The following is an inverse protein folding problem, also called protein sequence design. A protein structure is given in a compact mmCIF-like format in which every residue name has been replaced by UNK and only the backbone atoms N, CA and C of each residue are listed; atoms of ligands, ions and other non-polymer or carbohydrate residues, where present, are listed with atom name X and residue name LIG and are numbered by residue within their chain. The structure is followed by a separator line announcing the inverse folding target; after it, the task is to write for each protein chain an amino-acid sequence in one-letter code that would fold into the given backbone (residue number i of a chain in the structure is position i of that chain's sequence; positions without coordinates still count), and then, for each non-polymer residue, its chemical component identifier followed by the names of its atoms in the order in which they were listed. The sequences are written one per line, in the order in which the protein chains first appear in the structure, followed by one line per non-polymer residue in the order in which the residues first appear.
data_IF_211290337623
#
_entry.id   IF_211290337623
#
_cell.length_a   1.000
_cell.length_b   1.000
_cell.length_c   1.000
_cell.angle_alpha   90.00
_cell.angle_beta   90.00
_cell.angle_gamma   90.00
#
_symmetry.space_group_name_H-M   'P 1'
#
loop_
_entity.id
_entity.type
_entity.pdbx_description
1 polymer ?
#
# COMPACT_ATOMS: atom_id res chain seq x y z
N UNK A 1 13.30 9.40 -6.22
CA UNK A 1 13.34 9.46 -4.83
C UNK A 1 12.54 10.12 -3.73
N UNK A 2 12.44 9.69 -3.12
CA UNK A 2 11.28 10.09 -1.57
C UNK A 2 11.95 10.35 -0.35
N UNK A 3 10.94 11.38 0.75
CA UNK A 3 11.20 11.51 1.86
C UNK A 3 10.49 10.95 2.34
N UNK A 4 10.52 10.29 3.24
CA UNK A 4 9.56 9.34 4.61
C UNK A 4 9.77 10.32 5.74
N UNK A 5 8.72 10.72 6.59
CA UNK A 5 8.68 11.46 7.71
C UNK A 5 7.80 10.45 8.75
N UNK A 6 8.74 10.16 9.85
CA UNK A 6 7.85 9.65 10.87
C UNK A 6 8.01 10.67 11.93
N UNK A 7 6.64 10.88 12.47
CA UNK A 7 6.40 11.65 13.62
C UNK A 7 5.94 10.77 14.94
N UNK A 8 6.25 10.97 15.98
CA UNK A 8 5.58 10.92 17.60
C UNK A 8 4.93 11.52 17.90
N UNK A 9 3.88 11.66 17.95
CA UNK A 9 2.66 12.47 18.37
C UNK A 9 2.67 12.68 19.68
N UNK A 10 2.49 11.53 20.46
CA UNK A 10 2.18 11.40 22.02
C UNK A 10 2.50 9.62 22.47
N UNK A 11 2.15 9.59 23.48
CA UNK A 11 1.64 8.20 24.18
C UNK A 11 0.67 8.26 24.92
N UNK A 12 -0.20 6.81 25.50
CA UNK A 12 -1.17 6.91 26.27
C UNK A 12 -0.67 6.02 26.71
N UNK A 13 -0.88 6.19 28.27
CA UNK A 13 -0.93 5.68 29.83
C UNK A 13 -2.00 4.52 29.70
N UNK A 14 -1.45 3.31 30.25
CA UNK A 14 -2.26 2.17 30.38
C UNK A 14 -1.92 1.47 31.69
N UNK A 15 -2.78 1.48 32.73
CA UNK A 15 -3.03 0.80 33.72
C UNK A 15 -2.86 -0.71 33.26
N UNK A 16 -1.60 -0.82 34.04
CA UNK A 16 -1.47 -2.97 34.20
C UNK A 16 -2.53 -3.17 34.88
N UNK A 17 -2.95 -4.40 33.89
CA UNK A 17 -3.94 -5.46 34.88
C UNK A 17 -5.57 -4.82 34.25
N UNK A 18 -5.59 -3.72 34.16
CA UNK A 18 -6.90 -3.05 33.87
C UNK A 18 -7.31 -2.85 32.66
N UNK A 19 -5.93 -2.77 31.73
CA UNK A 19 -6.14 -1.87 30.71
C UNK A 19 -6.47 -0.38 30.04
N UNK A 20 -6.82 -0.21 31.33
CA UNK A 20 -7.30 0.88 31.31
C UNK A 20 -6.47 2.46 30.96
N UNK A 21 -7.32 3.23 29.86
CA UNK A 21 -6.29 4.83 30.01
C UNK A 21 -6.63 5.17 30.62
N UNK A 22 -5.72 5.45 31.72
CA UNK A 22 -5.59 6.61 32.93
C UNK A 22 -4.45 7.78 32.43
N UNK A 23 -4.58 8.08 31.33
CA UNK A 23 -3.80 9.63 30.97
C UNK A 23 -3.01 9.56 29.45
N UNK A 24 -2.30 10.48 28.74
CA UNK A 24 -2.24 10.80 27.27
C UNK A 24 -0.96 11.96 27.77
N UNK A 25 -0.09 11.62 26.90
CA UNK A 25 0.97 12.72 26.90
C UNK A 25 1.54 13.45 25.54
N UNK A 26 1.91 14.14 24.97
CA UNK A 26 2.63 15.06 24.06
C UNK A 26 4.38 14.46 24.26
N UNK A 27 4.73 13.94 22.57
CA UNK A 27 6.04 13.33 22.82
C UNK A 27 6.76 14.54 21.87
N UNK A 28 7.79 15.53 22.22
CA UNK A 28 8.34 16.60 21.53
C UNK A 28 9.67 16.02 21.19
N UNK A 29 9.29 15.36 20.02
CA UNK A 29 10.68 14.45 19.21
C UNK A 29 10.88 14.78 18.09
N UNK A 30 12.32 15.21 17.53
CA UNK A 30 12.40 15.51 15.93
C UNK A 30 11.54 14.62 14.87
N UNK A 31 11.42 14.91 14.26
CA UNK A 31 11.20 14.11 13.18
C UNK A 31 11.99 12.96 12.73
N UNK A 32 12.02 11.88 12.61
CA UNK A 32 12.62 10.67 11.98
C UNK A 32 12.25 10.84 9.86
N UNK A 33 13.66 11.07 9.34
CA UNK A 33 13.58 11.26 8.05
C UNK A 33 14.30 9.92 7.30
N UNK A 34 13.57 9.22 6.58
CA UNK A 34 14.68 8.17 5.45
C UNK A 34 14.01 8.39 4.35
N UNK A 35 15.22 9.18 3.87
CA UNK A 35 15.64 9.56 2.36
C UNK A 35 15.66 8.22 1.58
N UNK A 36 15.14 7.68 0.49
CA UNK A 36 15.09 6.53 -0.02
C UNK A 36 14.78 6.17 -1.56
N UNK A 37 14.89 5.30 -2.23
CA UNK A 37 14.56 5.22 -3.47
C UNK A 37 12.80 4.38 -3.50
N UNK A 38 12.14 5.39 -4.89
CA UNK A 38 10.37 4.69 -4.41
C UNK A 38 9.79 4.43 -5.94
N UNK A 39 9.49 3.38 -6.54
CA UNK A 39 8.34 3.52 -7.25
C UNK A 39 6.78 4.28 -6.89
N UNK A 40 6.28 4.55 -7.46
CA UNK A 40 4.66 4.91 -7.30
C UNK A 40 4.11 4.66 -8.43
N UNK A 41 2.53 4.06 -8.35
CA UNK A 41 1.66 4.23 -9.27
C UNK A 41 0.50 5.08 -9.60
N UNK A 42 0.36 6.29 -10.50
CA UNK A 42 -0.63 6.72 -10.13
C UNK A 42 -1.51 6.69 -10.98
N UNK A 43 -3.28 6.29 -10.29
CA UNK A 43 -4.62 6.38 -11.18
C UNK A 43 -4.95 7.61 -11.51
N UNK A 44 -5.00 7.76 -12.73
CA UNK A 44 -5.83 8.77 -13.34
C UNK A 44 -7.02 9.44 -12.85
N UNK A 45 -7.83 10.32 -12.26
CA UNK A 45 -9.13 10.59 -11.72
C UNK A 45 -10.05 10.17 -12.81
N UNK A 46 -9.69 10.00 -14.00
CA UNK A 46 -10.47 9.45 -15.09
C UNK A 46 -11.29 8.07 -14.84
N UNK A 47 -10.48 6.99 -14.36
CA UNK A 47 -10.34 5.20 -13.71
C UNK A 47 -11.52 5.64 -13.10
N UNK A 48 -11.21 6.33 -11.51
CA UNK A 48 -11.83 6.28 -10.57
C UNK A 48 -13.83 6.40 -10.99
N UNK A 49 -13.73 7.28 -11.85
CA UNK A 49 -14.78 8.06 -12.00
C UNK A 49 -15.72 7.04 -13.26
N UNK A 50 -14.80 6.65 -13.95
CA UNK A 50 -15.02 5.09 -14.36
C UNK A 50 -15.47 4.01 -14.13
N UNK A 51 -15.12 3.54 -13.06
CA UNK A 51 -15.41 2.53 -12.16
C UNK A 51 -16.64 2.75 -11.17
N UNK A 52 -17.03 4.05 -10.96
CA UNK A 52 -17.53 4.58 -10.26
C UNK A 52 -17.62 4.73 -8.72
N UNK A 53 -16.43 4.62 -8.24
CA UNK A 53 -16.21 4.13 -6.84
C UNK A 53 -15.91 5.41 -6.10
N UNK A 54 -16.64 5.61 -5.01
CA UNK A 54 -16.84 6.35 -4.13
C UNK A 54 -15.13 6.54 -3.42
N UNK A 55 -14.86 7.54 -3.02
CA UNK A 55 -13.29 8.04 -1.96
C UNK A 55 -13.13 6.56 -1.21
N UNK A 56 -14.59 6.65 -0.29
CA UNK A 56 -14.04 5.41 0.42
C UNK A 56 -13.52 3.99 -0.31
N UNK A 57 -13.83 3.43 -1.46
CA UNK A 57 -13.88 2.17 -1.91
C UNK A 57 -12.54 2.28 -2.72
N UNK A 58 -11.94 3.20 -3.18
CA UNK A 58 -11.02 3.49 -3.76
C UNK A 58 -9.53 3.24 -2.80
N UNK A 59 -9.85 4.19 -1.54
CA UNK A 59 -8.83 3.84 -0.18
C UNK A 59 -9.05 2.42 -0.38
N UNK A 60 -10.10 1.85 0.10
CA UNK A 60 -10.28 0.27 0.50
C UNK A 60 -9.27 -0.51 -0.90
N UNK A 61 -9.52 0.03 -2.14
CA UNK A 61 -8.91 -1.24 -3.06
C UNK A 61 -7.50 -0.67 -3.61
N UNK A 62 -6.78 0.45 -3.22
CA UNK A 62 -5.63 0.71 -2.97
C UNK A 62 -5.19 0.07 -1.84
N UNK A 63 -5.55 0.16 -0.71
CA UNK A 63 -5.02 -0.68 0.40
C UNK A 63 -4.74 -2.40 0.43
N UNK A 64 -6.06 -2.69 -0.14
CA UNK A 64 -6.21 -4.04 -0.99
C UNK A 64 -4.78 -4.52 -1.56
N UNK A 65 -5.13 -3.23 -2.99
CA UNK A 65 -3.75 -3.97 -3.50
C UNK A 65 -2.80 -4.07 -3.33
N UNK A 66 -2.04 -2.26 -2.02
CA UNK A 66 -0.75 -2.51 -0.95
C UNK A 66 -0.89 -3.63 -0.72
N UNK A 67 -1.71 -4.33 0.15
CA UNK A 67 -1.49 -5.81 0.97
C UNK A 67 -0.75 -6.90 0.01
N UNK A 68 -1.66 -6.99 -1.23
CA UNK A 68 -0.92 -7.77 -2.35
C UNK A 68 -0.25 -7.63 -2.61
N UNK A 69 0.71 -6.68 -3.01
CA UNK A 69 1.61 -6.15 -3.43
C UNK A 69 3.19 -6.49 -2.11
N UNK A 70 2.70 -6.56 -0.78
CA UNK A 70 3.59 -6.20 0.03
C UNK A 70 3.66 -7.72 -0.15
N UNK A 71 3.21 -8.41 0.23
CA UNK A 71 3.13 -10.43 0.01
C UNK A 71 3.84 -10.68 -1.57
N UNK A 72 3.80 -9.76 -2.67
CA UNK A 72 4.08 -10.76 -3.59
C UNK A 72 5.68 -9.97 -4.73
N UNK A 73 5.64 -8.83 -4.27
CA UNK A 73 6.86 -8.05 -4.42
C UNK A 73 8.09 -8.34 -3.79
N UNK A 74 8.19 -9.16 -2.74
CA UNK A 74 9.51 -10.09 -1.93
C UNK A 74 9.81 -11.23 -2.47
N UNK A 75 9.10 -11.68 -3.48
CA UNK A 75 8.72 -12.98 -4.05
C UNK A 75 9.66 -12.91 -5.23
N UNK A 76 9.47 -11.41 -5.88
CA UNK A 76 9.77 -11.13 -7.40
C UNK A 76 11.22 -10.68 -7.19
N UNK A 77 11.39 -9.64 -6.14
CA UNK A 77 12.84 -9.18 -5.65
C UNK A 77 13.79 -9.79 -5.10
N UNK A 78 13.47 -11.54 -4.67
CA UNK A 78 14.39 -11.95 -3.97
C UNK A 78 14.72 -11.20 -2.46
N UNK A 79 13.76 -10.39 -1.69
CA UNK A 79 14.05 -9.85 -0.97
C UNK A 79 12.97 -10.28 0.62
N UNK A 80 13.46 -9.80 1.49
CA UNK A 80 12.57 -9.59 2.86
C UNK A 80 11.88 -8.76 2.81
N UNK A 81 10.40 -9.38 3.36
CA UNK A 81 9.57 -8.53 2.92
C UNK A 81 9.15 -7.15 3.93
N UNK A 82 10.53 -7.23 4.72
CA UNK A 82 10.53 -5.90 5.49
C UNK A 82 11.61 -4.75 4.84
N UNK A 83 12.06 -5.43 3.82
CA UNK A 83 13.13 -4.64 3.02
C UNK A 83 12.27 -3.74 1.80
N UNK A 84 10.96 -3.77 1.47
CA UNK A 84 10.11 -3.46 0.89
C UNK A 84 8.57 -2.95 1.58
N UNK A 85 8.13 -1.61 1.72
CA UNK A 85 7.38 -1.01 1.89
C UNK A 85 5.97 -0.50 1.01
N UNK A 86 4.85 -0.99 0.35
CA UNK A 86 3.79 -0.74 -0.06
C UNK A 86 2.75 0.35 0.96
N UNK A 87 2.70 1.84 0.59
CA UNK A 87 1.96 2.64 1.29
C UNK A 87 0.37 3.34 0.09
N UNK A 88 -0.67 3.19 0.42
CA UNK A 88 -1.29 3.77 -0.48
C UNK A 88 -1.81 5.39 -0.05
N UNK A 89 -1.91 5.95 -0.80
CA UNK A 89 -2.24 7.20 -0.85
C UNK A 89 -3.27 8.04 -1.59
N UNK A 90 -4.66 8.22 -1.06
CA UNK A 90 -6.04 8.84 -2.04
C UNK A 90 -5.59 9.72 -2.79
N UNK A 91 -4.69 10.79 -1.78
CA UNK A 91 -4.19 12.28 -2.41
C UNK A 91 -2.55 12.12 -2.35
N UNK A 92 -1.81 11.95 -3.21
CA UNK A 92 -0.51 12.28 -3.51
C UNK A 92 -0.14 14.04 -3.18
N UNK A 93 0.72 14.10 -1.92
CA UNK A 93 0.96 15.40 -2.14
C UNK A 93 2.25 16.33 -3.00
N UNK A 94 2.45 15.44 -4.30
CA UNK A 94 2.67 16.02 -5.90
C UNK A 94 1.80 16.01 -6.70
N UNK A 95 1.15 15.23 -7.08
CA UNK A 95 0.04 15.31 -8.12
C UNK A 95 -1.09 15.59 -7.88
N UNK A 96 -1.89 15.59 -6.64
CA UNK A 96 -3.11 15.55 -5.85
C UNK A 96 -3.82 14.11 -5.99
N UNK A 97 -3.47 13.37 -7.26
CA UNK A 97 -4.01 11.67 -7.76
C UNK A 97 -3.91 10.73 -6.61
N UNK A 98 -4.76 9.65 -6.41
CA UNK A 98 -4.23 8.46 -5.90
C UNK A 98 -3.46 7.83 -6.47
N UNK A 99 -2.27 7.30 -5.18
CA UNK A 99 -1.09 6.91 -6.11
C UNK A 99 -0.67 5.60 -4.75
N UNK A 100 0.16 4.52 -5.27
CA UNK A 100 0.29 3.72 -4.49
C UNK A 100 1.92 4.04 -4.27
N UNK A 101 2.58 3.71 -3.25
CA UNK A 101 4.05 3.93 -3.50
C UNK A 101 4.47 2.67 -2.90
N UNK A 102 5.63 2.57 -3.61
CA UNK A 102 6.93 1.08 -3.15
C UNK A 102 8.05 1.94 -2.93
N UNK A 103 8.62 1.12 -1.68
CA UNK A 103 10.02 2.02 -1.51
C UNK A 103 11.15 1.15 -0.54
N UNK A 104 11.90 1.36 -0.65
CA UNK A 104 12.95 0.73 0.05
C UNK A 104 13.26 1.28 1.66
N UNK A 105 13.37 0.11 2.49
CA UNK A 105 13.24 0.56 3.91
C UNK A 105 14.82 1.04 4.62
N UNK A 106 15.70 1.08 3.63
CA UNK A 106 16.60 1.43 3.73
C UNK A 106 17.66 2.75 3.47
N UNK A 107 18.28 3.55 4.05
CA UNK A 107 18.41 4.53 3.94
C UNK A 107 19.52 4.94 2.44
N UNK A 108 19.28 5.84 1.53
CA UNK A 108 19.70 5.92 -0.02
C UNK A 108 18.88 5.11 -0.96
N UNK A 109 18.12 3.95 -0.39
CA UNK A 109 17.63 2.73 -1.19
C UNK A 109 18.56 2.24 -1.98
N UNK A 110 18.35 0.81 -2.19
CA UNK A 110 19.01 -0.41 -2.49
C UNK A 110 18.84 -0.58 -3.79
N UNK A 111 17.91 -0.22 -4.26
CA UNK A 111 17.28 -0.62 -6.19
C UNK A 111 16.45 -1.65 -5.86
N UNK A 112 15.73 -1.91 -4.81
CA UNK A 112 14.30 -2.99 -5.08
C UNK A 112 13.10 -2.17 -5.53
N UNK A 113 12.79 -0.60 -5.41
CA UNK A 113 12.24 -0.17 -5.70
C UNK A 113 12.57 -0.06 -7.23
N UNK A 114 13.62 0.32 -7.77
CA UNK A 114 13.73 0.43 -8.99
C UNK A 114 14.01 -0.83 -10.07
N UNK A 115 14.36 -1.85 -9.37
CA UNK A 115 13.86 -3.18 -10.24
C UNK A 115 12.01 -3.10 -11.06
N UNK A 116 11.50 -2.57 -9.81
CA UNK A 116 9.89 -2.85 -9.42
C UNK A 116 9.36 -2.06 -10.80
N UNK A 117 10.08 -0.58 -10.66
CA UNK A 117 9.39 0.44 -11.61
C UNK A 117 10.25 -0.06 -13.21
N UNK A 118 10.99 -0.48 -13.76
CA UNK A 118 11.51 -1.22 -15.03
C UNK A 118 10.82 -2.30 -14.96
N UNK A 119 10.60 -3.20 -14.73
CA UNK A 119 9.71 -4.20 -14.88
C UNK A 119 8.04 -4.96 -14.35
N UNK A 120 7.10 -3.90 -13.64
CA UNK A 120 5.96 -4.17 -12.90
C UNK A 120 5.50 -4.96 -13.77
N UNK A 121 5.31 -5.07 -15.26
CA UNK A 121 4.20 -6.13 -15.58
C UNK A 121 4.14 -7.28 -14.34
N UNK A 122 4.82 -8.52 -14.43
CA UNK A 122 5.07 -9.70 -14.08
C UNK A 122 4.54 -10.11 -12.70
N UNK A 123 4.91 -8.36 -11.79
CA UNK A 123 4.93 -8.25 -10.14
C UNK A 123 2.97 -8.26 -9.89
N UNK A 124 2.48 -7.36 -11.34
CA UNK A 124 1.15 -6.83 -11.08
C UNK A 124 0.27 -7.99 -11.47
N UNK A 125 0.94 -8.69 -12.44
CA UNK A 125 0.10 -9.69 -13.43
C UNK A 125 -0.18 -10.74 -11.85
N UNK A 126 1.24 -11.34 -11.18
CA UNK A 126 1.16 -12.09 -9.89
C UNK A 126 -0.01 -11.96 -9.15
N UNK A 127 0.24 -10.24 -8.79
CA UNK A 127 -0.70 -9.90 -7.84
C UNK A 127 -2.39 -9.92 -8.27
N UNK A 128 -2.81 -9.94 -9.40
CA UNK A 128 -4.26 -10.56 -9.87
C UNK A 128 -4.19 -12.28 -9.74
N UNK A 129 -3.42 -12.56 -10.27
CA UNK A 129 -3.48 -14.35 -10.09
C UNK A 129 -3.38 -14.84 -8.71
N UNK A 130 -2.78 -13.77 -7.20
CA UNK A 130 -3.11 -14.28 -6.14
C UNK A 130 -4.46 -14.13 -5.69
N UNK A 131 -5.19 -12.59 -6.30
CA UNK A 131 -6.18 -12.32 -6.01
C UNK A 131 -7.43 -13.67 -6.19
N UNK A 132 -7.37 -13.48 -7.86
CA UNK A 132 -8.10 -14.63 -8.07
C UNK A 132 -8.22 -15.83 -7.95
N UNK A 133 -7.33 -16.51 -7.78
CA UNK A 133 -6.17 -17.36 -6.96
C UNK A 133 -7.03 -18.11 -5.79
N UNK A 134 -7.59 -17.05 -4.87
CA UNK A 134 -7.62 -17.22 -3.64
C UNK A 134 -9.15 -17.38 -3.15
N UNK A 135 -9.45 -18.41 -2.51
CA UNK A 135 -11.25 -18.85 -2.26
C UNK A 135 -11.87 -17.90 -1.55
N UNK A 136 -11.23 -16.98 -0.51
CA UNK A 136 -11.89 -15.94 0.05
C UNK A 136 -13.08 -15.60 -0.77
N UNK A 137 -14.31 -14.57 0.12
CA UNK A 137 -15.13 -14.25 -0.66
C UNK A 137 -15.21 -12.56 -0.57
N UNK A 138 -14.57 -11.76 0.65
CA UNK A 138 -14.05 -10.35 0.51
C UNK A 138 -12.89 -10.24 1.00
N UNK A 139 -12.26 -10.78 1.17
CA UNK A 139 -10.69 -10.78 1.30
C UNK A 139 -10.06 -11.59 2.54
N UNK A 140 -8.92 -11.83 3.01
CA UNK A 140 -8.10 -12.59 3.21
C UNK A 140 -6.58 -11.68 3.86
N UNK A 141 -6.22 -12.37 4.88
CA UNK A 141 -4.62 -11.63 5.43
C UNK A 141 -3.38 -12.13 3.72
N UNK A 142 -3.97 -13.32 3.58
CA UNK A 142 -3.12 -13.68 2.82
C UNK A 142 -3.17 -13.06 1.19
N UNK A 143 -4.27 -13.00 1.02
CA UNK A 143 -4.41 -12.07 -0.27
C UNK A 143 -4.76 -9.90 -0.10
N UNK A 144 -5.80 -9.82 -0.25
CA UNK A 144 -6.14 -8.37 0.07
C UNK A 144 -6.01 -7.78 1.21
N UNK A 145 -6.28 -8.37 2.41
CA UNK A 145 -6.48 -8.67 3.33
C UNK A 145 -7.51 -8.72 4.17
N UNK A 146 -8.01 -8.87 5.68
CA UNK A 146 -9.52 -9.30 6.18
C UNK A 146 -10.87 -8.09 5.94
N UNK A 147 -11.61 -8.09 5.59
CA UNK A 147 -12.99 -7.43 5.13
C UNK A 147 -12.87 -6.28 6.48
N UNK A 148 -13.13 -6.89 7.47
CA UNK A 148 -13.07 -5.88 8.79
C UNK A 148 -11.38 -4.20 8.52
N UNK A 149 -10.98 -4.56 7.54
CA UNK A 149 -9.61 -3.59 7.46
C UNK A 149 -9.79 -2.76 5.99
N UNK A 150 -10.03 -3.58 5.04
CA UNK A 150 -10.41 -3.21 3.56
C UNK A 150 -11.16 -2.86 3.25
N UNK A 151 -12.79 -3.12 3.95
CA UNK A 151 -13.98 -3.47 3.74
C UNK A 151 -14.10 -4.93 2.49
N UNK A 152 -15.86 -4.77 2.52
CA UNK A 152 -16.51 -6.05 1.80
C UNK A 152 -15.88 -6.39 0.37
N UNK A 153 -16.05 -4.93 -0.47
CA UNK A 153 -16.27 -4.81 -1.84
C UNK A 153 -14.54 -4.68 -2.39
N UNK A 154 -13.57 -4.70 -1.34
CA UNK A 154 -12.16 -4.18 -1.66
C UNK A 154 -11.53 -5.26 -2.61
N UNK A 155 -12.08 -6.83 -2.11
CA UNK A 155 -11.49 -7.95 -3.34
C UNK A 155 -11.86 -7.08 -5.05
N UNK A 156 -12.88 -7.45 -5.21
CA UNK A 156 -13.66 -7.05 -6.34
C UNK A 156 -12.90 -5.98 -6.74
N UNK A 157 -13.13 -4.53 -6.33
CA UNK A 157 -12.78 -3.07 -6.99
C UNK A 157 -10.67 -3.44 -7.04
N UNK A 158 -10.16 -4.28 -5.97
CA UNK A 158 -8.37 -4.25 -6.94
C UNK A 158 -8.79 -5.15 -7.77
N UNK A 159 -9.55 -6.26 -8.01
CA UNK A 159 -9.42 -7.11 -9.03
C UNK A 159 -9.52 -6.18 -10.31
N UNK A 160 -10.57 -5.29 -10.26
CA UNK A 160 -10.97 -4.46 -11.70
C UNK A 160 -9.49 -3.48 -12.04
N UNK A 161 -8.95 -2.84 -10.51
CA UNK A 161 -7.82 -1.74 -10.97
C UNK A 161 -6.11 -2.85 -11.47
N UNK A 162 -6.49 -3.97 -11.05
CA UNK A 162 -5.01 -4.70 -11.01
C UNK A 162 -5.33 -5.22 -12.74
N UNK A 163 -6.42 -5.89 -12.90
CA UNK A 163 -6.77 -5.41 -14.86
C UNK A 163 -6.66 -4.38 -15.81
N UNK A 164 -7.12 -3.42 -15.37
CA UNK A 164 -6.64 -2.04 -15.81
C UNK A 164 -5.47 -1.80 -15.88
N UNK A 165 -4.65 -2.17 -14.57
CA UNK A 165 -3.14 -1.27 -14.69
C UNK A 165 -2.50 -2.99 -15.55
N UNK A 166 -2.67 -3.77 -15.29
CA UNK A 166 -2.24 -4.65 -16.54
C UNK A 166 -2.08 -4.06 -18.31
N UNK A 167 -3.44 -3.88 -18.53
CA UNK A 167 -3.77 -3.36 -19.75
C UNK A 167 -2.94 -2.14 -20.30
N UNK A 168 -2.14 -1.29 -19.43
CA UNK A 168 -2.27 -0.23 -19.31
C UNK A 168 -0.30 -0.34 -19.48
N UNK A 169 -0.01 -1.56 -19.12
CA UNK A 169 1.20 -1.47 -19.08
C UNK A 169 1.14 -2.46 -20.06
N UNK A 170 0.72 -3.07 -20.54
CA UNK A 170 0.55 -3.97 -22.24
C UNK A 170 0.87 -3.37 -23.69
N UNK A 171 1.15 -1.77 -23.80
CA UNK A 171 1.68 -1.37 -24.84
C UNK A 171 3.22 -0.73 -24.64
#
# INVERSE_FOLDING_TARGET
EIKVNTITTGYKKIKLFTHENIGSGRVYQPEIELHTAAAWLELPEALAAEMQLSASDLSSALQAIANVLHNIAPVYLMCDPSDIRAFPMIKSPFSQLPALYLYDTYPGGIGLSFKLFNNPKPVVAACLELVQGCGCKSGCPSCVGPALEVGENAKAHATELLQFLIRQFAI
#
